data_IF_165001452124
#
_entry.id   IF_165001452124
#
_cell.length_a   1.000
_cell.length_b   1.000
_cell.length_c   1.000
_cell.angle_alpha   90.00
_cell.angle_beta   90.00
_cell.angle_gamma   90.00
#
_symmetry.space_group_name_H-M   'P 1'
#
loop_
_entity.id
_entity.type
_entity.pdbx_description
1 polymer ?
#
# COMPACT_ATOMS: atom_id res chain seq x y z
N UNK A 1 41.09 -12.57 -48.98
CA UNK A 1 39.69 -12.81 -48.95
C UNK A 1 38.81 -13.51 -47.98
N UNK A 2 39.55 -13.71 -46.95
CA UNK A 2 38.70 -14.84 -45.40
C UNK A 2 38.27 -13.84 -44.46
N UNK A 3 39.17 -12.80 -44.02
CA UNK A 3 39.27 -11.88 -43.00
C UNK A 3 37.49 -11.13 -43.44
N UNK A 4 37.22 -10.41 -44.71
CA UNK A 4 36.04 -9.76 -45.06
C UNK A 4 34.91 -11.07 -45.07
N UNK A 5 35.09 -11.77 -45.07
CA UNK A 5 33.78 -12.72 -45.05
C UNK A 5 33.23 -13.02 -43.82
N UNK A 6 34.37 -13.14 -42.73
CA UNK A 6 34.34 -13.63 -41.10
C UNK A 6 33.52 -11.83 -40.84
N UNK A 7 33.79 -11.21 -41.27
CA UNK A 7 33.52 -9.79 -40.93
C UNK A 7 31.75 -9.31 -41.01
N UNK A 8 31.73 -9.45 -42.84
CA UNK A 8 30.36 -9.69 -43.15
C UNK A 8 29.00 -10.77 -42.41
N UNK A 9 29.95 -11.50 -42.19
CA UNK A 9 28.99 -12.69 -41.62
C UNK A 9 28.79 -12.40 -39.71
N UNK A 10 29.76 -11.60 -39.18
CA UNK A 10 29.40 -10.69 -38.03
C UNK A 10 28.39 -10.06 -38.18
N UNK A 11 28.68 -9.09 -39.26
CA UNK A 11 27.74 -7.99 -39.19
C UNK A 11 26.05 -8.58 -39.02
N UNK A 12 26.07 -9.62 -40.32
CA UNK A 12 24.39 -9.78 -39.88
C UNK A 12 23.98 -10.53 -38.77
N UNK A 13 25.26 -11.50 -38.11
CA UNK A 13 24.50 -11.69 -36.91
C UNK A 13 24.16 -10.65 -35.97
N UNK A 14 25.18 -9.59 -35.79
CA UNK A 14 25.13 -8.49 -35.18
C UNK A 14 23.41 -8.12 -35.47
N UNK A 15 23.07 -7.36 -36.68
CA UNK A 15 21.94 -7.50 -37.20
C UNK A 15 20.69 -8.22 -36.39
N UNK A 16 21.07 -9.63 -36.86
CA UNK A 16 19.36 -9.95 -36.10
C UNK A 16 19.78 -10.05 -34.81
N UNK A 17 20.66 -9.98 -33.89
CA UNK A 17 20.51 -9.53 -32.85
C UNK A 17 20.28 -8.24 -31.94
N UNK A 18 20.32 -7.08 -33.09
CA UNK A 18 19.70 -6.12 -32.44
C UNK A 18 18.46 -5.73 -32.68
N UNK A 19 17.76 -6.40 -34.04
CA UNK A 19 16.08 -6.50 -34.03
C UNK A 19 15.72 -7.54 -33.12
N UNK A 20 16.55 -8.54 -32.07
CA UNK A 20 15.84 -9.33 -31.58
C UNK A 20 15.72 -8.33 -29.84
N UNK A 21 16.82 -7.18 -29.77
CA UNK A 21 16.60 -6.32 -28.84
C UNK A 21 15.53 -5.99 -28.65
N UNK A 22 15.82 -5.24 -29.83
CA UNK A 22 14.82 -3.98 -30.03
C UNK A 22 13.26 -4.70 -30.27
N UNK A 23 12.97 -5.84 -30.39
CA UNK A 23 11.56 -6.51 -30.08
C UNK A 23 11.55 -6.52 -28.50
N UNK A 24 12.04 -7.06 -28.05
CA UNK A 24 11.89 -7.63 -26.63
C UNK A 24 11.85 -6.23 -25.44
N UNK A 25 12.97 -4.51 -25.92
CA UNK A 25 12.43 -4.09 -25.67
C UNK A 25 11.24 -3.07 -25.99
N UNK A 26 10.47 -3.33 -27.30
CA UNK A 26 9.41 -2.86 -27.28
C UNK A 26 8.44 -3.78 -26.37
N UNK A 27 8.22 -5.34 -25.92
CA UNK A 27 7.77 -6.02 -25.67
C UNK A 27 7.70 -5.99 -24.06
N UNK A 28 8.81 -5.16 -23.58
CA UNK A 28 8.77 -4.58 -22.10
C UNK A 28 8.36 -3.84 -21.83
N UNK A 29 8.37 -2.65 -22.78
CA UNK A 29 7.47 -1.36 -22.21
C UNK A 29 6.08 -1.68 -22.66
N UNK A 30 5.39 -2.54 -23.24
CA UNK A 30 4.10 -2.95 -23.35
C UNK A 30 4.31 -3.74 -21.62
N UNK A 31 4.63 -4.57 -21.37
CA UNK A 31 4.59 -5.34 -20.21
C UNK A 31 4.30 -3.88 -19.05
N UNK A 32 5.55 -3.06 -19.18
CA UNK A 32 5.52 -2.02 -17.85
C UNK A 32 4.14 -1.19 -17.92
N UNK A 33 3.58 -0.97 -19.61
CA UNK A 33 2.09 -0.34 -19.38
C UNK A 33 1.22 -0.76 -18.86
N UNK A 34 0.91 -2.55 -19.01
CA UNK A 34 0.18 -2.87 -18.18
C UNK A 34 0.07 -3.08 -16.45
N UNK A 35 1.81 -3.52 -16.63
CA UNK A 35 1.52 -3.53 -14.79
C UNK A 35 1.10 -2.19 -14.60
N UNK A 36 1.21 -0.85 -14.61
CA UNK A 36 1.20 0.00 -14.29
C UNK A 36 -0.05 0.19 -14.16
N UNK A 37 -1.08 0.03 -15.19
CA UNK A 37 -2.79 0.10 -15.24
C UNK A 37 -2.97 -0.98 -14.10
N UNK A 38 -2.91 -2.24 -13.68
CA UNK A 38 -3.04 -3.10 -13.37
C UNK A 38 -2.88 -2.25 -11.78
N UNK A 39 -2.01 -2.16 -11.30
CA UNK A 39 -1.29 -1.27 -10.25
C UNK A 39 -2.20 -0.11 -9.87
N UNK A 40 -2.73 0.41 -11.17
CA UNK A 40 -3.70 1.55 -10.19
C UNK A 40 -4.90 1.41 -10.26
N UNK A 41 -5.74 0.75 -11.02
CA UNK A 41 -6.91 -0.33 -10.80
C UNK A 41 -6.71 -1.14 -9.33
N UNK A 42 -5.86 -1.38 -8.66
CA UNK A 42 -5.67 -2.41 -7.36
C UNK A 42 -5.47 -1.50 -6.36
N UNK A 43 -4.81 -0.41 -6.65
CA UNK A 43 -4.97 1.25 -5.83
C UNK A 43 -5.74 1.60 -5.84
N UNK A 44 -6.92 1.83 -6.79
CA UNK A 44 -8.45 2.61 -6.61
C UNK A 44 -9.51 1.56 -6.12
N UNK A 45 -9.19 0.19 -5.89
CA UNK A 45 -9.94 -0.77 -5.36
C UNK A 45 -9.87 -0.21 -4.49
N UNK A 46 -8.50 -0.35 -3.66
CA UNK A 46 -8.18 -0.37 -2.31
C UNK A 46 -8.50 0.71 -1.48
N UNK A 47 -8.51 1.92 -2.15
CA UNK A 47 -9.25 3.20 -1.94
C UNK A 47 -10.92 3.41 -2.16
N UNK A 48 -11.23 2.77 -2.79
CA UNK A 48 -12.55 2.68 -2.87
C UNK A 48 -13.19 1.73 -2.02
N UNK A 49 -13.24 0.46 -1.59
CA UNK A 49 -13.26 -0.37 -0.51
C UNK A 49 -13.48 -0.01 1.12
N UNK A 50 -14.62 0.45 1.63
CA UNK A 50 -14.39 0.65 3.15
C UNK A 50 -14.37 -0.50 3.66
N UNK A 51 -13.05 -0.11 4.67
CA UNK A 51 -12.76 -1.33 5.76
C UNK A 51 -13.71 -1.62 6.43
N UNK A 52 -14.65 -3.06 5.89
CA UNK A 52 -15.93 -3.67 6.38
C UNK A 52 -15.98 -4.45 5.47
N UNK A 53 -15.97 -4.34 3.62
CA UNK A 53 -17.27 -5.34 2.68
C UNK A 53 -16.18 -6.27 2.99
N UNK A 54 -14.73 -6.74 3.36
CA UNK A 54 -14.28 -8.09 3.47
C UNK A 54 -14.75 -8.80 4.78
N UNK A 55 -15.05 -8.47 5.98
CA UNK A 55 -15.61 -9.23 6.80
C UNK A 55 -16.26 -10.19 6.21
N UNK A 56 -16.06 -11.54 6.55
CA UNK A 56 -16.61 -12.64 6.12
C UNK A 56 -18.15 -12.59 7.13
N UNK A 57 -19.28 -13.74 6.56
CA UNK A 57 -20.63 -13.45 7.69
C UNK A 57 -19.73 -14.71 8.59
N UNK A 58 -18.98 -15.15 8.69
CA UNK A 58 -18.27 -16.63 9.69
C UNK A 58 -17.26 -15.09 10.98
N UNK A 59 -17.06 -14.14 10.58
CA UNK A 59 -16.52 -13.19 11.52
C UNK A 59 -17.21 -12.44 11.84
N UNK A 60 -17.98 -12.03 11.48
CA UNK A 60 -19.24 -10.83 11.77
C UNK A 60 -19.81 -12.25 12.67
N UNK A 61 -20.04 -13.11 12.64
CA UNK A 61 -20.71 -14.04 13.66
C UNK A 61 -20.30 -14.01 14.79
N UNK A 62 -18.58 -14.03 14.58
CA UNK A 62 -17.87 -14.56 15.40
C UNK A 62 -17.92 -13.10 16.80
N UNK A 63 -17.48 -12.00 16.02
CA UNK A 63 -17.82 -10.55 16.53
C UNK A 63 -18.89 -10.81 17.49
N UNK A 64 -20.37 -10.78 16.56
CA UNK A 64 -21.24 -10.95 17.83
C UNK A 64 -21.13 -11.83 18.71
N UNK A 65 -21.20 -12.81 18.41
CA UNK A 65 -20.67 -13.77 19.69
C UNK A 65 -20.23 -13.16 20.65
N UNK A 66 -18.63 -12.66 20.49
CA UNK A 66 -17.74 -12.27 21.47
C UNK A 66 -18.96 -11.09 22.06
N UNK A 67 -19.09 -9.84 21.46
CA UNK A 67 -19.79 -8.80 22.00
C UNK A 67 -21.03 -9.42 23.01
N UNK A 68 -22.24 -10.42 22.53
CA UNK A 68 -23.14 -11.17 23.19
C UNK A 68 -22.43 -11.73 24.94
N UNK A 69 -21.13 -12.12 24.50
CA UNK A 69 -20.67 -13.06 26.08
C UNK A 69 -19.90 -12.16 26.51
N UNK A 70 -19.76 -10.70 26.54
CA UNK A 70 -18.79 -9.69 27.27
C UNK A 70 -17.40 -9.85 26.97
N UNK A 71 -17.32 -10.62 26.37
CA UNK A 71 -15.74 -11.04 26.45
C UNK A 71 -14.85 -10.17 25.96
N UNK A 72 -15.09 -8.96 25.64
CA UNK A 72 -14.02 -8.01 25.10
C UNK A 72 -13.96 -7.02 26.32
N UNK A 73 -12.79 -6.03 26.45
CA UNK A 73 -12.10 -4.92 26.71
C UNK A 73 -13.58 -4.24 27.09
N UNK A 74 -14.02 -3.94 25.61
CA UNK A 74 -15.09 -2.94 25.25
C UNK A 74 -16.31 -3.07 25.66
N UNK A 75 -16.80 -4.56 26.31
CA UNK A 75 -18.28 -5.07 26.63
C UNK A 75 -18.18 -4.78 28.21
N UNK A 76 -16.85 -5.16 28.79
CA UNK A 76 -16.42 -4.81 30.26
C UNK A 76 -16.76 -3.08 30.81
N UNK A 77 -15.96 -2.63 29.89
CA UNK A 77 -16.22 -1.05 29.70
C UNK A 77 -17.43 -0.41 29.36
N UNK A 78 -18.14 -0.71 28.69
CA UNK A 78 -19.63 0.02 28.56
C UNK A 78 -21.08 -0.60 28.97
N UNK A 79 -21.10 -1.98 29.35
CA UNK A 79 -22.25 -2.69 30.01
C UNK A 79 -21.22 -3.22 31.43
N UNK A 80 -21.05 -1.70 32.23
CA UNK A 80 -21.18 -2.24 34.04
C UNK A 80 -22.35 -2.08 34.42
N UNK A 81 -23.05 -3.39 34.89
CA UNK A 81 -23.94 -3.37 35.31
C UNK A 81 -23.07 -3.01 37.25
N UNK A 82 -23.92 -2.72 37.62
CA UNK A 82 -23.18 -1.67 38.94
C UNK A 82 -22.75 -2.53 40.21
N UNK A 83 -22.05 -3.69 39.93
CA UNK A 83 -22.04 -4.86 40.93
C UNK A 83 -20.82 -5.60 40.42
N UNK A 84 -19.74 -5.22 39.55
CA UNK A 84 -18.45 -5.90 39.09
C UNK A 84 -17.50 -5.10 39.60
N UNK A 85 -16.67 -5.41 40.36
CA UNK A 85 -15.62 -4.99 41.62
C UNK A 85 -13.96 -4.81 40.22
N UNK A 86 -14.28 -5.11 38.61
CA UNK A 86 -13.28 -4.89 37.87
C UNK A 86 -13.36 -4.31 37.42
N UNK A 87 -13.70 -2.87 37.16
CA UNK A 87 -13.51 -1.86 37.23
C UNK A 87 -13.21 -0.49 38.28
N UNK A 88 -11.69 -1.21 38.11
CA UNK A 88 -10.97 -0.01 39.28
C UNK A 88 -10.71 1.21 38.68
N UNK A 89 -10.38 2.42 39.48
CA UNK A 89 -9.85 3.65 38.58
C UNK A 89 -8.52 3.54 37.86
N UNK A 90 -7.88 2.69 38.64
CA UNK A 90 -6.50 2.63 37.89
C UNK A 90 -6.36 1.52 36.74
N UNK A 91 -7.30 0.99 36.34
CA UNK A 91 -7.69 0.17 35.49
C UNK A 91 -8.58 1.31 34.19
N UNK A 92 -8.91 2.04 34.37
CA UNK A 92 -9.42 3.14 33.39
C UNK A 92 -8.58 4.21 33.27
N UNK A 93 -7.54 4.26 34.47
CA UNK A 93 -6.11 5.57 33.78
C UNK A 93 -5.15 4.28 32.66
N UNK A 94 -4.96 3.51 33.33
CA UNK A 94 -3.92 2.76 32.32
C UNK A 94 -4.71 2.51 30.77
N UNK A 95 -5.89 2.27 30.70
CA UNK A 95 -6.31 2.51 29.15
C UNK A 95 -6.99 3.32 28.72
N UNK A 96 -6.93 4.73 29.44
CA UNK A 96 -6.85 5.97 28.97
C UNK A 96 -5.33 6.24 28.40
N UNK A 97 -4.18 6.22 29.12
CA UNK A 97 -3.01 6.12 28.79
C UNK A 97 -2.61 5.84 27.51
N UNK A 98 -3.29 4.10 27.24
CA UNK A 98 -2.53 3.73 26.16
C UNK A 98 -3.38 3.97 24.86
N UNK A 99 -4.76 4.50 24.93
CA UNK A 99 -5.64 5.08 23.96
C UNK A 99 -5.02 7.08 23.63
N UNK A 100 -4.54 7.08 24.35
CA UNK A 100 -3.72 8.78 24.26
C UNK A 100 -2.30 8.58 23.38
N UNK A 101 -1.57 7.02 23.65
CA UNK A 101 -0.26 7.01 23.23
C UNK A 101 -0.45 6.02 22.16
N UNK A 102 -1.28 5.82 21.12
CA UNK A 102 -2.19 5.50 20.11
C UNK A 102 -2.28 6.44 19.26
N UNK A 103 -3.03 7.44 19.87
CA UNK A 103 -3.79 8.56 19.62
C UNK A 103 -2.79 9.50 18.57
N UNK A 104 -1.37 9.78 19.54
CA UNK A 104 -0.59 10.30 19.49
C UNK A 104 0.58 9.57 18.23
N UNK A 105 0.96 8.54 18.24
CA UNK A 105 1.18 7.88 17.31
C UNK A 105 0.47 7.69 16.03
N UNK A 106 -0.67 7.69 15.49
CA UNK A 106 -1.38 7.93 14.69
C UNK A 106 -1.53 9.15 13.93
N UNK A 107 -1.60 10.27 15.09
CA UNK A 107 -1.40 11.27 14.80
C UNK A 107 -0.43 12.17 13.98
N UNK A 108 1.36 11.30 14.57
CA UNK A 108 2.08 11.13 13.76
C UNK A 108 2.41 10.54 12.66
N UNK A 109 2.21 9.47 12.60
CA UNK A 109 2.14 8.66 11.49
C UNK A 109 0.99 9.81 10.15
N UNK A 110 0.27 10.47 10.17
CA UNK A 110 -0.45 10.89 9.41
C UNK A 110 0.09 12.73 8.82
N UNK A 111 0.94 12.86 10.32
CA UNK A 111 1.78 14.13 9.51
C UNK A 111 2.78 14.16 8.81
N UNK A 112 3.63 12.84 9.31
CA UNK A 112 4.51 12.12 8.10
C UNK A 112 3.91 11.99 6.79
N UNK A 113 2.83 10.59 6.54
CA UNK A 113 2.26 10.81 5.43
C UNK A 113 1.88 11.49 4.29
N UNK A 114 1.27 13.13 5.14
CA UNK A 114 1.18 14.16 4.46
C UNK A 114 2.00 15.00 4.17
N UNK A 115 3.52 15.08 4.61
CA UNK A 115 4.66 15.40 4.44
C UNK A 115 5.05 15.01 3.17
N UNK A 116 5.21 13.51 3.25
CA UNK A 116 6.09 12.75 2.37
C UNK A 116 5.64 12.51 0.78
N UNK A 117 3.66 13.43 1.13
CA UNK A 117 2.98 13.24 -0.23
C UNK A 117 3.40 14.56 -0.66
N UNK A 118 3.58 15.36 0.20
CA UNK A 118 3.99 17.11 -0.87
C UNK A 118 4.81 16.71 -0.81
N UNK A 119 6.52 16.06 -0.43
CA UNK A 119 7.58 16.29 -0.94
C UNK A 119 7.66 15.57 -2.20
N UNK A 120 7.05 14.21 -2.34
CA UNK A 120 6.59 13.48 -3.80
C UNK A 120 6.07 14.34 -4.80
N UNK A 121 4.93 15.20 -4.39
CA UNK A 121 4.49 16.32 -5.28
C UNK A 121 4.97 17.25 -6.04
N UNK A 122 6.01 17.86 -5.03
CA UNK A 122 6.84 18.94 -5.14
C UNK A 122 8.20 17.96 -5.79
N UNK A 123 8.74 17.25 -5.93
CA UNK A 123 9.35 16.57 -6.61
C UNK A 123 9.20 16.11 -7.82
N UNK A 124 7.93 15.78 -8.07
CA UNK A 124 7.02 15.68 -9.36
C UNK A 124 6.86 16.81 -10.03
N UNK A 125 6.57 18.37 -9.68
CA UNK A 125 6.86 19.09 -10.04
C UNK A 125 8.03 19.78 -10.71
N UNK A 126 8.71 19.56 -10.19
CA UNK A 126 10.40 19.76 -10.42
C UNK A 126 11.03 19.38 -11.13
N UNK A 127 10.97 18.25 -11.85
CA UNK A 127 10.69 17.27 -12.52
C UNK A 127 10.20 17.39 -13.66
N UNK A 128 9.12 17.36 -13.77
CA UNK A 128 8.54 17.80 -15.15
C UNK A 128 8.66 19.31 -15.40
N UNK A 129 9.16 20.16 -14.54
CA UNK A 129 9.60 21.99 -14.62
C UNK A 129 10.79 21.39 -15.68
N UNK A 130 12.26 20.39 -15.13
CA UNK A 130 13.22 20.56 -15.96
C UNK A 130 12.92 19.77 -17.03
N UNK A 131 12.02 18.57 -17.29
CA UNK A 131 11.82 18.27 -18.74
C UNK A 131 11.20 19.08 -19.55
N UNK A 132 10.53 20.11 -19.28
CA UNK A 132 9.67 21.16 -20.09
C UNK A 132 10.82 22.14 -20.80
N UNK A 133 11.80 22.13 -20.05
CA UNK A 133 12.96 23.44 -20.40
C UNK A 133 14.23 22.44 -20.94
N UNK A 134 14.20 21.44 -21.64
CA UNK A 134 15.17 20.82 -22.35
C UNK A 134 14.28 20.87 -24.03
#
# INVERSE_FOLDING_TARGET
>A
NTLIERILRLQRQLIQRNEKIDFLEEHNGQLIGEMKKKSKLLQYYILKEETGALATESMDKNKAYISKRGGGIMSSLYNSSSTDDTMTLERSLEINNKLHAILEDTLLKNMTLKVCFGKISIFNSNSLFFKLNE
#
